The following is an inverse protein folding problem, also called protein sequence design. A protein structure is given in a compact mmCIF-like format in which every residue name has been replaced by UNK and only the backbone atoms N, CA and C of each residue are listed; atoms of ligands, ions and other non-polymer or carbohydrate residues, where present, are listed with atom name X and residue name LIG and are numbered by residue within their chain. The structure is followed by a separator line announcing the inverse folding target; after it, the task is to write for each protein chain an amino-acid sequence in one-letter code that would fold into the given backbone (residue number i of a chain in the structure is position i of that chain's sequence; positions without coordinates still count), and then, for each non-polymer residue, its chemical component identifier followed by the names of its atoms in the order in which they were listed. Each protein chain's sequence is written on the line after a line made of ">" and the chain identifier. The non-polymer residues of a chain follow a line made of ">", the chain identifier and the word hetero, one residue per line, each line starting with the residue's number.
data_IF_107038075625
#
_entry.id   IF_107038075625
#
_cell.length_a   1.000
_cell.length_b   1.000
_cell.length_c   1.000
_cell.angle_alpha   90.00
_cell.angle_beta   90.00
_cell.angle_gamma   90.00
#
_symmetry.space_group_name_H-M   'P 1'
#
loop_
_entity.id
_entity.type
_entity.pdbx_description
1 polymer ?
#
# COMPACT_ATOMS: atom_id res chain seq x y z
N UNK A 1 -6.40 15.73 0.53
CA UNK A 1 -6.53 14.71 0.83
C UNK A 1 -5.15 13.51 1.14
N UNK A 2 -4.65 14.07 2.36
CA UNK A 2 -2.94 13.94 2.20
C UNK A 2 -3.18 13.39 3.81
N UNK A 3 -4.15 12.35 4.42
CA UNK A 3 -3.94 11.63 5.45
C UNK A 3 -4.07 10.21 5.60
N UNK A 4 -3.31 9.07 5.89
CA UNK A 4 -3.25 7.94 5.56
C UNK A 4 -3.19 6.91 7.12
N UNK A 5 -3.78 5.77 6.79
CA UNK A 5 -3.97 4.90 7.92
C UNK A 5 -2.72 3.53 7.35
N UNK A 6 -2.12 3.03 8.22
CA UNK A 6 -0.84 2.55 8.84
C UNK A 6 -1.17 1.23 9.30
N UNK A 7 -1.32 0.38 8.69
CA UNK A 7 -2.29 -0.94 9.47
C UNK A 7 -1.12 -2.04 9.24
N UNK A 8 -0.78 -2.40 10.43
CA UNK A 8 -0.05 -3.54 10.40
C UNK A 8 -0.20 -5.25 10.07
N UNK A 9 0.11 -5.92 9.31
CA UNK A 9 -0.58 -7.15 8.62
C UNK A 9 0.17 -8.16 9.87
N UNK A 10 -0.35 -9.56 10.47
CA UNK A 10 0.01 -10.10 10.88
C UNK A 10 1.78 -10.87 10.64
N UNK A 11 2.15 -10.96 9.24
CA UNK A 11 3.17 -10.47 8.88
C UNK A 11 4.43 -9.81 9.07
N UNK A 12 4.32 -8.80 9.75
CA UNK A 12 4.73 -7.23 9.95
C UNK A 12 4.97 -7.01 8.63
N UNK A 13 4.16 -6.97 7.64
CA UNK A 13 4.10 -5.85 6.40
C UNK A 13 3.05 -4.79 6.76
N UNK A 14 2.50 -3.92 5.74
CA UNK A 14 1.83 -2.75 6.15
C UNK A 14 1.03 -2.51 4.94
N UNK A 15 -0.06 -1.84 5.23
CA UNK A 15 -0.98 -1.56 3.93
C UNK A 15 -1.16 -0.29 4.81
N UNK A 16 -0.87 0.63 3.42
CA UNK A 16 -1.07 2.04 3.46
C UNK A 16 -2.45 2.91 2.73
N UNK A 17 -3.55 2.94 3.94
CA UNK A 17 -4.77 3.33 3.68
C UNK A 17 -4.88 4.89 3.26
N UNK A 18 -6.32 5.24 2.12
CA UNK A 18 -6.23 6.63 2.09
C UNK A 18 -7.38 6.62 3.51
N UNK A 19 -7.38 7.63 4.37
CA UNK A 19 -8.76 8.37 5.18
C UNK A 19 -9.98 9.25 4.01
N UNK A 20 -9.30 9.56 2.88
CA UNK A 20 -10.16 10.08 2.00
C UNK A 20 -11.39 9.02 1.58
N UNK A 21 -11.04 7.56 1.38
CA UNK A 21 -11.37 6.91 0.76
C UNK A 21 -10.70 5.33 1.90
N UNK A 22 -11.77 4.55 2.31
CA UNK A 22 -10.96 3.53 2.73
C UNK A 22 -10.99 2.19 2.39
N UNK A 23 -11.80 2.25 0.68
CA UNK A 23 -10.95 1.45 -0.32
C UNK A 23 -9.77 1.93 -1.27
N UNK A 24 -9.29 2.69 -1.05
CA UNK A 24 -8.35 2.96 -1.57
C UNK A 24 -6.81 3.22 -1.08
N UNK A 25 -5.76 1.84 -1.32
CA UNK A 25 -4.47 1.81 -0.74
C UNK A 25 -3.25 2.38 -1.53
N UNK A 26 -1.96 2.11 -0.97
CA UNK A 26 -1.10 2.50 -1.81
C UNK A 26 -0.74 1.27 -2.62
N UNK A 27 -0.01 1.50 -3.87
CA UNK A 27 -0.44 0.67 -4.78
C UNK A 27 1.20 0.63 -5.59
N UNK A 28 2.04 -0.58 -5.35
CA UNK A 28 2.67 -0.21 -6.51
C UNK A 28 2.33 -1.05 -8.08
N UNK A 29 2.40 -0.12 -8.97
CA UNK A 29 1.39 -0.12 -10.42
C UNK A 29 1.36 -1.59 -10.87
N UNK A 30 0.89 -2.36 -10.76
CA UNK A 30 0.82 -3.74 -11.72
C UNK A 30 1.16 -5.12 -10.72
N UNK A 31 0.37 -5.90 -10.94
CA UNK A 31 -0.13 -7.65 -9.75
C UNK A 31 0.90 -7.64 -9.26
N UNK A 32 2.38 -7.81 -9.62
CA UNK A 32 4.00 -7.65 -9.44
C UNK A 32 4.81 -6.64 -9.04
N UNK A 33 5.38 -6.39 -7.82
CA UNK A 33 6.10 -5.07 -7.63
C UNK A 33 7.20 -5.46 -8.59
N UNK A 34 7.75 -4.59 -9.46
CA UNK A 34 8.97 -4.46 -9.88
C UNK A 34 10.15 -3.29 -9.80
N UNK A 35 11.02 -3.37 -10.06
CA UNK A 35 12.07 -2.45 -9.59
C UNK A 35 11.03 -1.25 -11.00
N UNK A 36 11.31 0.17 -10.78
CA UNK A 36 10.45 1.42 -11.48
C UNK A 36 8.97 1.32 -11.58
N UNK A 37 8.06 0.38 -11.18
CA UNK A 37 7.16 0.55 -10.84
C UNK A 37 6.86 1.62 -10.01
N UNK A 38 5.57 2.60 -11.25
CA UNK A 38 4.65 4.11 -10.56
C UNK A 38 3.85 3.45 -9.29
N UNK A 39 4.12 4.25 -8.10
CA UNK A 39 3.14 3.81 -6.87
C UNK A 39 2.11 5.23 -6.89
N UNK A 40 1.03 4.09 -6.74
CA UNK A 40 -0.48 5.23 -7.38
C UNK A 40 -1.20 4.45 -5.97
N UNK A 41 -2.42 5.15 -6.04
CA UNK A 41 -3.37 4.65 -5.45
C UNK A 41 -4.22 3.73 -6.41
N UNK A 42 -4.41 3.19 -5.57
CA UNK A 42 -5.94 1.47 -5.99
C UNK A 42 -6.53 0.95 -4.94
N UNK A 43 -7.91 -0.02 -6.09
CA UNK A 43 -8.50 -0.25 -4.92
C UNK A 43 -7.96 -1.17 -4.61
N UNK A 44 -8.33 -1.65 -3.03
CA UNK A 44 -7.71 -2.92 -2.60
C UNK A 44 -7.90 -4.02 -2.90
N UNK A 45 -6.86 -5.25 -3.00
CA UNK A 45 -7.51 -6.33 -3.67
C UNK A 45 -6.59 -7.23 -3.23
N UNK A 46 -5.75 -6.67 -2.22
CA UNK A 46 -5.11 -8.10 -1.27
C UNK A 46 -3.62 -8.41 -2.23
N UNK A 47 -3.40 -7.97 -3.19
CA UNK A 47 -2.57 -8.19 -3.80
C UNK A 47 -0.83 -8.04 -3.06
N UNK A 48 -0.03 -8.43 -3.47
CA UNK A 48 1.47 -8.40 -2.53
C UNK A 48 2.03 -6.69 -3.42
N UNK A 49 1.67 -6.32 -3.96
CA UNK A 49 1.65 -4.71 -4.82
C UNK A 49 1.02 -3.44 -3.69
N UNK A 50 0.71 -4.07 -2.81
CA UNK A 50 -0.41 -3.00 -2.01
C UNK A 50 0.46 -3.37 -0.47
N UNK A 51 1.35 -4.13 0.01
CA UNK A 51 1.53 -4.47 1.20
C UNK A 51 3.19 -3.80 1.40
N UNK A 52 3.27 -3.12 2.15
CA UNK A 52 4.90 -1.94 1.99
C UNK A 52 5.41 -2.64 3.44
N UNK A 53 7.16 -2.57 3.39
CA UNK A 53 7.71 -3.06 3.95
C UNK A 53 8.52 -1.95 4.85
N UNK A 54 8.26 -1.03 6.27
CA UNK A 54 8.44 -0.15 6.33
C UNK A 54 9.53 -0.25 7.54
N UNK A 55 10.52 0.38 7.45
CA UNK A 55 11.81 0.41 8.18
C UNK A 55 12.62 1.77 8.86
N UNK A 56 13.01 1.80 10.47
CA UNK A 56 13.43 2.96 10.77
C UNK A 56 14.79 3.43 9.64
N UNK A 57 15.05 4.70 9.87
CA UNK A 57 16.36 5.22 9.03
C UNK A 57 17.57 5.14 9.54
#
# INVERSE_FOLDING_TARGET
>A
NQKWIIEQLANGSYIIKSVGNSKLVLDATGATPKIGANVSVWTANGGNNQKWNIKPA
#
